data_IF_669844774532
#
_entry.id   IF_669844774532
#
_cell.length_a   1.000
_cell.length_b   1.000
_cell.length_c   1.000
_cell.angle_alpha   90.00
_cell.angle_beta   90.00
_cell.angle_gamma   90.00
#
_symmetry.space_group_name_H-M   'P 1'
#
loop_
_entity.id
_entity.type
_entity.pdbx_description
1 polymer ?
#
# COMPACT_ATOMS: atom_id res chain seq x y z
N UNK A 1 -5.93 -12.01 -13.40
CA UNK A 1 -5.02 -11.22 -13.69
C UNK A 1 -3.56 -11.42 -12.87
N UNK A 2 -2.55 -11.89 -12.45
CA UNK A 2 -2.27 -12.24 -10.98
C UNK A 2 -1.59 -11.10 -10.70
N UNK A 3 -2.13 -9.94 -9.45
CA UNK A 3 -1.23 -9.33 -9.09
C UNK A 3 0.09 -10.37 -8.05
N UNK A 4 1.26 -10.29 -8.18
CA UNK A 4 2.48 -10.59 -7.57
C UNK A 4 2.05 -9.32 -6.66
N UNK A 5 1.91 -9.53 -5.56
CA UNK A 5 2.69 -8.60 -4.59
C UNK A 5 4.27 -8.38 -5.06
N UNK A 6 4.85 -7.33 -5.79
CA UNK A 6 6.26 -7.49 -5.88
C UNK A 6 6.61 -6.81 -4.67
N UNK A 7 7.58 -7.05 -3.60
CA UNK A 7 8.53 -7.11 -2.38
C UNK A 7 9.89 -6.13 -3.04
N UNK A 8 10.11 -5.15 -3.11
CA UNK A 8 11.20 -4.75 -2.84
C UNK A 8 11.83 -4.13 -1.85
N UNK A 9 12.95 -4.68 -1.35
CA UNK A 9 13.36 -4.38 -0.28
C UNK A 9 14.83 -3.38 -0.81
N UNK A 10 14.61 -2.32 -0.40
CA UNK A 10 15.84 -1.21 -1.02
C UNK A 10 16.69 -1.09 0.23
N UNK A 11 17.92 -1.10 -0.17
CA UNK A 11 19.19 -1.06 0.95
C UNK A 11 19.77 0.41 0.56
N UNK A 12 19.23 1.06 1.57
CA UNK A 12 20.48 2.54 1.44
C UNK A 12 21.94 2.41 1.72
N UNK A 13 23.06 3.53 1.76
CA UNK A 13 24.33 2.52 2.16
C UNK A 13 24.39 3.40 4.06
N UNK A 14 23.81 3.52 4.55
CA UNK A 14 24.53 3.38 5.88
C UNK A 14 22.59 3.18 6.91
N UNK A 15 22.93 1.62 7.48
CA UNK A 15 21.87 0.88 8.28
C UNK A 15 20.75 1.12 8.21
N UNK A 16 19.63 1.58 7.42
CA UNK A 16 18.41 1.62 7.19
C UNK A 16 17.83 1.19 5.68
N UNK A 17 16.57 0.49 6.22
CA UNK A 17 15.89 -0.56 5.78
C UNK A 17 14.31 0.68 4.69
N UNK A 18 13.88 0.52 4.01
CA UNK A 18 12.91 0.80 3.37
C UNK A 18 12.23 -0.73 2.66
N UNK A 19 10.98 -0.45 3.04
CA UNK A 19 10.00 -1.38 2.77
C UNK A 19 9.29 -0.67 1.67
N UNK A 20 8.73 -1.44 0.70
CA UNK A 20 8.43 -0.87 -1.08
C UNK A 20 7.19 -1.97 -1.25
N UNK A 21 5.79 -1.00 -1.19
CA UNK A 21 4.62 -2.10 -2.18
C UNK A 21 4.08 -1.78 -2.69
N UNK A 22 3.23 -1.84 -3.77
CA UNK A 22 2.26 -1.24 -4.55
C UNK A 22 1.06 -2.15 -5.28
N UNK A 23 0.01 -1.68 -5.84
CA UNK A 23 -1.11 -2.60 -6.17
C UNK A 23 -1.53 -3.43 -5.07
N UNK A 24 -1.92 -3.15 -4.18
CA UNK A 24 -2.37 -3.81 -3.23
C UNK A 24 -4.45 -3.65 -3.46
N UNK A 25 -4.77 -2.64 -3.95
CA UNK A 25 -5.74 -2.45 -4.28
C UNK A 25 -7.27 -3.19 -3.59
N UNK A 26 -7.00 -2.24 -2.39
CA UNK A 26 -8.25 -2.52 -1.03
C UNK A 26 -9.27 -2.30 -1.39
N UNK A 27 -10.09 -2.81 -1.84
CA UNK A 27 -11.87 -2.88 -2.65
C UNK A 27 -12.12 -4.00 -3.38
N UNK A 28 -10.93 -4.18 -4.41
CA UNK A 28 -11.43 -5.06 -5.35
C UNK A 28 -11.62 -6.46 -4.80
N UNK A 29 -12.49 -6.86 -5.90
CA UNK A 29 -12.92 -8.31 -5.19
C UNK A 29 -11.81 -9.42 -5.56
N UNK A 30 -10.85 -9.07 -6.38
CA UNK A 30 -9.51 -10.07 -6.31
C UNK A 30 -8.13 -9.33 -5.07
N UNK A 31 -8.52 -8.77 -4.37
CA UNK A 31 -7.64 -8.25 -3.10
C UNK A 31 -7.61 -9.19 -2.51
N UNK A 32 -6.47 -9.79 -2.44
CA UNK A 32 -6.00 -10.71 -1.00
C UNK A 32 -5.54 -9.89 0.21
N UNK A 33 -6.62 -9.71 0.38
CA UNK A 33 -6.89 -8.34 1.78
C UNK A 33 -6.29 -9.55 3.08
N UNK A 34 -6.52 -10.37 3.44
CA UNK A 34 -6.17 -11.22 4.61
C UNK A 34 -4.62 -11.71 4.57
N UNK A 35 -4.00 -12.17 3.45
CA UNK A 35 -2.67 -12.60 3.21
C UNK A 35 -2.02 -11.08 3.52
N UNK A 36 -2.14 -9.83 3.02
CA UNK A 36 -2.07 -8.18 3.24
C UNK A 36 -1.90 -7.76 4.53
N UNK A 37 -2.88 -8.14 4.81
CA UNK A 37 -2.88 -8.12 6.84
C UNK A 37 -2.41 -8.94 7.84
N UNK A 38 -1.70 -10.20 7.31
CA UNK A 38 -1.19 -11.13 7.99
C UNK A 38 -0.03 -11.11 7.53
N UNK A 39 0.89 -9.97 6.48
CA UNK A 39 2.18 -9.83 6.49
C UNK A 39 2.43 -8.23 7.30
N UNK A 40 1.59 -7.33 7.07
CA UNK A 40 1.41 -6.11 8.06
C UNK A 40 1.51 -6.62 9.53
N UNK A 41 0.56 -7.74 9.83
CA UNK A 41 0.92 -7.93 11.44
C UNK A 41 2.02 -8.74 11.66
N UNK A 42 3.11 -9.73 10.95
CA UNK A 42 4.18 -9.89 10.58
C UNK A 42 5.64 -9.22 11.07
N UNK A 43 5.23 -7.55 10.09
CA UNK A 43 5.95 -6.77 10.71
C UNK A 43 5.78 -6.43 11.90
N UNK A 44 5.09 -6.18 12.35
CA UNK A 44 4.56 -5.57 13.63
C UNK A 44 5.45 -6.22 14.78
N UNK A 45 5.14 -7.31 14.47
CA UNK A 45 5.30 -8.16 15.65
C UNK A 45 6.73 -8.66 15.51
N UNK A 46 7.30 -8.45 14.24
CA UNK A 46 9.03 -8.29 14.23
C UNK A 46 9.36 -7.44 14.69
N UNK A 47 8.99 -6.05 14.54
CA UNK A 47 9.69 -4.68 14.91
C UNK A 47 9.66 -4.67 16.36
N UNK A 48 8.41 -5.44 17.05
CA UNK A 48 8.06 -5.42 18.68
C UNK A 48 9.33 -6.46 19.04
N UNK A 49 9.76 -7.24 18.31
CA UNK A 49 10.85 -8.55 18.69
C UNK A 49 12.34 -7.48 18.51
N UNK A 50 12.00 -6.59 18.11
CA UNK A 50 14.00 -5.98 17.87
C UNK A 50 14.02 -6.88 16.53
N UNK A 51 13.46 -7.25 16.05
CA UNK A 51 13.81 -8.41 14.35
C UNK A 51 14.70 -6.92 13.46
N UNK A 52 13.29 -6.12 13.03
CA UNK A 52 13.05 -5.05 11.96
C UNK A 52 14.14 -3.59 12.44
N UNK A 53 15.26 -3.56 13.41
CA UNK A 53 15.55 -2.10 14.08
C UNK A 53 16.36 -1.52 13.30
N UNK A 54 16.20 -1.49 12.02
CA UNK A 54 17.10 -0.49 10.66
C UNK A 54 15.68 -0.36 9.84
N UNK A 55 14.30 -0.86 9.65
CA UNK A 55 13.31 -0.58 9.08
C UNK A 55 12.61 0.73 9.60
N UNK A 56 13.18 1.48 8.65
CA UNK A 56 12.47 2.95 9.38
C UNK A 56 11.08 3.85 8.39
N UNK A 57 11.28 3.36 7.71
CA UNK A 57 9.67 3.22 6.37
C UNK A 57 8.70 2.23 5.70
N UNK A 58 7.52 2.46 5.70
CA UNK A 58 6.84 1.63 4.42
C UNK A 58 6.53 2.60 3.52
N UNK A 59 6.54 1.95 2.35
CA UNK A 59 6.33 2.86 1.23
C UNK A 59 5.01 2.09 0.36
N UNK A 60 3.94 2.83 0.41
CA UNK A 60 3.25 2.21 -0.66
C UNK A 60 3.05 3.29 -1.66
N UNK A 61 3.42 3.17 -3.00
CA UNK A 61 3.49 3.25 -4.09
C UNK A 61 2.52 2.81 -5.08
N UNK A 62 1.54 3.68 -4.99
CA UNK A 62 0.14 3.99 -5.27
C UNK A 62 -1.13 2.81 -5.17
N UNK A 63 -1.89 2.93 -5.95
CA UNK A 63 -2.58 1.68 -6.08
C UNK A 63 -3.01 0.68 -4.63
N UNK A 64 -3.45 1.54 -4.09
CA UNK A 64 -3.68 0.82 -2.37
C UNK A 64 -5.08 0.79 -2.13
N UNK A 65 -5.68 1.69 -2.51
CA UNK A 65 -7.19 1.63 -2.69
C UNK A 65 -8.06 1.33 -3.85
N UNK A 66 -9.07 0.76 -4.47
CA UNK A 66 -9.95 0.62 -5.22
C UNK A 66 -11.13 1.68 -5.52
N UNK A 67 -11.11 2.77 -5.53
CA UNK A 67 -11.67 3.72 -5.59
C UNK A 67 -12.91 3.48 -6.84
N UNK A 68 -12.29 2.92 -7.62
CA UNK A 68 -12.91 2.53 -8.85
C UNK A 68 -14.45 1.81 -8.80
N UNK A 69 -14.23 0.52 -7.55
CA UNK A 69 -15.20 -0.37 -7.55
C UNK A 69 -16.01 -0.22 -6.09
N UNK A 70 -15.20 0.74 -5.45
CA UNK A 70 -15.38 1.06 -4.11
C UNK A 70 -15.90 2.82 -3.54
N UNK A 71 -16.76 3.09 -2.63
CA UNK A 71 -16.62 4.24 -2.61
C UNK A 71 -15.52 4.40 -1.70
N UNK A 72 -15.12 5.78 -0.89
CA UNK A 72 -13.80 5.87 0.48
C UNK A 72 -15.28 5.71 1.74
N UNK A 73 -16.53 5.95 1.67
CA UNK A 73 -17.17 5.44 2.95
C UNK A 73 -17.18 4.26 3.08
N UNK A 74 -17.31 3.24 1.98
CA UNK A 74 -17.26 1.74 2.22
C UNK A 74 -16.17 1.28 2.69
N UNK A 75 -14.72 1.64 1.91
CA UNK A 75 -13.50 1.28 2.49
C UNK A 75 -13.43 2.07 4.04
N UNK A 76 -13.80 3.24 4.40
CA UNK A 76 -13.88 3.44 5.74
C UNK A 76 -14.67 2.84 7.11
N UNK A 77 -15.97 2.47 6.64
CA UNK A 77 -16.65 1.78 7.19
C UNK A 77 -16.88 0.37 7.33
N UNK A 78 -15.93 -0.40 6.23
CA UNK A 78 -15.88 -2.28 6.59
C UNK A 78 -14.96 -2.49 7.42
N UNK A 79 -15.64 -3.05 8.84
CA UNK A 79 -14.58 -3.02 9.74
C UNK A 79 -13.56 -3.95 8.87
N UNK A 80 -13.37 -4.93 7.42
CA UNK A 80 -12.75 -5.84 7.06
C UNK A 80 -11.06 -4.68 6.18
N UNK A 81 -11.60 -3.44 6.32
CA UNK A 81 -10.01 -2.90 6.31
C UNK A 81 -9.50 -1.89 7.46
N UNK A 82 -10.87 -1.54 8.39
CA UNK A 82 -10.53 -1.06 9.32
C UNK A 82 -9.13 -1.59 10.36
N UNK A 83 -9.39 -3.13 10.27
CA UNK A 83 -8.29 -4.24 10.89
C UNK A 83 -7.04 -3.43 10.24
N UNK A 84 -6.54 -3.37 8.88
CA UNK A 84 -5.94 -2.53 8.04
C UNK A 84 -4.92 -1.17 8.39
N UNK A 85 -5.96 -0.73 8.55
CA UNK A 85 -5.50 0.39 9.12
C UNK A 85 -5.31 0.86 9.99
N UNK A 86 -5.69 0.04 11.38
CA UNK A 86 -5.27 -0.55 12.98
C UNK A 86 -3.82 -0.82 12.71
N UNK A 87 -3.54 -1.68 11.74
CA UNK A 87 -2.38 -2.41 11.58
C UNK A 87 -1.25 -1.31 11.22
N UNK A 88 -1.75 -0.61 10.38
CA UNK A 88 -0.51 0.71 9.84
C UNK A 88 -0.64 1.40 11.16
N UNK A 89 -1.19 1.68 11.51
CA UNK A 89 -1.35 2.65 12.69
C UNK A 89 -0.38 2.06 13.69
N UNK A 90 -0.47 0.80 13.89
CA UNK A 90 0.52 0.31 14.82
C UNK A 90 1.73 -0.20 14.74
N UNK A 91 2.48 0.01 12.81
CA UNK A 91 3.49 -0.08 12.89
C UNK A 91 3.90 1.65 12.91
N UNK A 92 2.75 2.41 12.30
CA UNK A 92 3.66 3.76 12.71
C UNK A 92 4.34 4.12 13.83
N UNK A 93 3.38 4.16 14.98
CA UNK A 93 3.68 3.79 16.41
C UNK A 93 5.10 2.99 17.23
N UNK A 94 5.45 2.21 15.90
CA UNK A 94 6.94 1.30 16.62
C UNK A 94 7.81 2.08 15.96
N UNK A 95 7.94 3.50 15.35
CA UNK A 95 8.58 4.43 14.51
C UNK A 95 9.34 3.69 13.27
N UNK A 96 8.09 3.58 12.46
CA UNK A 96 8.33 3.49 10.97
C UNK A 96 7.22 4.16 10.54
N UNK A 97 8.16 5.01 9.30
CA UNK A 97 6.81 5.50 8.36
C UNK A 97 6.44 4.83 7.70
N UNK A 98 5.13 6.00 7.54
CA UNK A 98 3.97 5.36 6.05
C UNK A 98 3.78 6.16 5.72
N UNK A 99 4.66 5.87 4.11
CA UNK A 99 4.71 6.63 2.91
C UNK A 99 3.59 6.50 1.87
N UNK A 100 2.33 7.35 1.53
CA UNK A 100 1.19 7.30 0.81
C UNK A 100 1.97 7.47 -0.48
N UNK A 101 1.82 7.27 -1.58
CA UNK A 101 1.98 7.67 -2.87
C UNK A 101 0.61 7.33 -3.50
N UNK A 102 -0.01 8.36 -4.25
CA UNK A 102 -1.26 8.32 -4.99
C UNK A 102 -1.01 7.32 -6.32
N UNK A 103 -2.26 6.51 -6.67
CA UNK A 103 -1.52 5.35 -8.20
C UNK A 103 -3.04 6.83 -8.70
N UNK A 104 -3.15 5.13 -9.82
CA UNK A 104 -4.30 5.53 -10.78
C UNK A 104 -5.94 5.28 -10.25
N UNK A 105 -5.97 4.56 -9.40
CA UNK A 105 -7.22 3.91 -8.96
C UNK A 105 -7.49 4.63 -7.34
N UNK A 106 -6.59 5.91 -6.80
CA UNK A 106 -6.99 6.44 -6.36
C UNK A 106 -7.13 7.83 -6.91
N UNK A 107 -6.55 8.42 -8.14
CA UNK A 107 -6.92 9.74 -8.20
C UNK A 107 -8.38 9.74 -9.20
N UNK A 108 -8.96 10.52 -9.07
CA UNK A 108 -9.87 10.54 -9.74
C UNK A 108 -9.68 10.83 -11.39
N UNK A 109 -9.68 9.55 -12.48
CA UNK A 109 -9.21 10.02 -14.16
C UNK A 109 -10.77 10.30 -14.57
N UNK A 110 -12.10 10.51 -14.01
CA UNK A 110 -13.43 11.45 -14.83
C UNK A 110 -12.80 12.44 -15.64
N UNK A 111 -12.50 12.20 -16.98
CA UNK A 111 -11.99 13.60 -17.29
C UNK A 111 -11.16 13.48 -18.69
N UNK A 112 -10.33 14.75 -19.05
CA UNK A 112 -9.29 15.05 -19.69
C UNK A 112 -8.23 14.37 -19.48
N UNK A 113 -7.87 14.02 -17.97
CA UNK A 113 -6.46 13.26 -17.71
C UNK A 113 -6.49 12.20 -18.13
N UNK A 114 -7.56 11.10 -18.24
CA UNK A 114 -7.62 9.98 -19.14
C UNK A 114 -6.88 9.74 -20.78
N UNK A 115 -7.56 11.10 -21.30
CA UNK A 115 -7.05 11.13 -22.26
C UNK A 115 -5.31 11.47 -22.85
N UNK A 116 -5.10 12.54 -21.78
CA UNK A 116 -3.77 12.66 -21.61
C UNK A 116 -2.66 10.78 -21.34
N UNK A 117 -3.36 10.63 -20.00
CA UNK A 117 -2.33 9.71 -19.84
C UNK A 117 -2.43 8.43 -21.07
N UNK A 118 -3.70 8.20 -21.48
CA UNK A 118 -3.97 6.75 -23.11
C UNK A 118 -2.80 7.52 -23.76
N UNK A 119 -2.60 8.84 -24.16
CA UNK A 119 -1.77 9.69 -25.01
C UNK A 119 -0.92 9.06 -24.84
N UNK A 120 0.14 9.81 -24.07
CA UNK A 120 1.46 9.38 -23.70
C UNK A 120 1.57 7.93 -23.04
N UNK A 121 1.20 6.55 -22.53
CA UNK A 121 1.11 5.14 -22.70
C UNK A 121 1.41 4.99 -24.01
N UNK A 122 1.07 5.46 -25.16
CA UNK A 122 1.25 5.16 -26.79
C UNK A 122 2.45 5.19 -27.06
N UNK A 123 3.08 6.33 -27.00
CA UNK A 123 4.30 7.32 -27.03
C UNK A 123 5.82 6.38 -26.15
N UNK A 124 5.68 5.29 -24.87
CA UNK A 124 6.60 4.33 -24.92
C UNK A 124 6.42 3.12 -24.91
#
# INVERSE_FOLDING_TARGET
MLSKLINYMVYLETTTSVLIISDVHLGDKFCRRKDFSSWLSSIFESRKKGKLPYLRALVILGDFFDFIWNSLENLCSNNNFIEIYELLQAIRNKGIEIIFVLGNHEISTWGLYNWDFHTEKHRF
#
